data_IF_271215050933
#
_entry.id   IF_271215050933
#
_cell.length_a   1.000
_cell.length_b   1.000
_cell.length_c   1.000
_cell.angle_alpha   90.00
_cell.angle_beta   90.00
_cell.angle_gamma   90.00
#
_symmetry.space_group_name_H-M   'P 1'
#
loop_
_entity.id
_entity.type
_entity.pdbx_description
1 polymer ?
#
# COMPACT_ATOMS: atom_id res chain seq x y z
N UNK A 1 3.00 -18.99 25.67
CA UNK A 1 3.52 -17.71 24.99
C UNK A 1 4.96 -17.72 25.11
N UNK A 2 6.19 -17.17 24.55
CA UNK A 2 7.60 -17.17 24.57
C UNK A 2 7.06 -15.21 24.59
N UNK A 3 8.00 -14.60 24.99
CA UNK A 3 8.91 -13.27 24.64
C UNK A 3 9.21 -13.21 23.37
N UNK A 4 9.90 -14.42 22.70
CA UNK A 4 10.75 -14.05 21.30
C UNK A 4 8.85 -14.16 20.31
N UNK A 5 8.13 -14.80 20.90
CA UNK A 5 6.70 -14.80 19.79
C UNK A 5 6.36 -14.00 19.83
N UNK A 6 6.43 -13.57 20.78
CA UNK A 6 5.22 -11.95 20.92
C UNK A 6 6.41 -10.67 19.92
N UNK A 7 7.26 -10.74 20.07
CA UNK A 7 8.40 -9.74 19.24
C UNK A 7 8.35 -10.14 17.90
N UNK A 8 7.99 -11.56 17.25
CA UNK A 8 8.01 -11.84 16.24
C UNK A 8 6.73 -11.55 15.80
N UNK A 9 6.24 -11.74 16.25
CA UNK A 9 4.80 -11.15 15.73
C UNK A 9 4.82 -9.61 16.17
N UNK A 10 5.00 -8.91 16.49
CA UNK A 10 5.20 -7.77 16.17
C UNK A 10 5.92 -6.83 15.49
N UNK A 11 7.43 -7.55 15.19
CA UNK A 11 7.90 -7.44 14.32
C UNK A 11 7.42 -7.71 12.81
N UNK A 12 6.61 -8.45 12.65
CA UNK A 12 5.70 -8.82 11.49
C UNK A 12 4.88 -7.64 11.23
N UNK A 13 3.97 -7.11 12.06
CA UNK A 13 3.32 -5.93 12.12
C UNK A 13 3.96 -4.63 11.61
N UNK A 14 4.95 -4.39 12.13
CA UNK A 14 6.15 -3.19 11.93
C UNK A 14 6.76 -3.46 10.45
N UNK A 15 6.96 -4.47 9.82
CA UNK A 15 7.42 -4.81 8.67
C UNK A 15 6.32 -4.26 7.49
N UNK A 16 5.23 -4.63 7.78
CA UNK A 16 3.86 -4.37 7.66
C UNK A 16 3.46 -3.04 7.54
N UNK A 17 3.76 -2.60 8.32
CA UNK A 17 3.45 -1.11 8.37
C UNK A 17 4.45 0.08 7.76
N UNK A 18 5.83 -0.54 7.79
CA UNK A 18 6.44 -0.29 6.84
C UNK A 18 6.59 -0.04 5.47
N UNK A 19 6.40 -1.39 4.72
CA UNK A 19 5.74 -1.40 3.47
C UNK A 19 4.56 -0.69 3.17
N UNK A 20 3.86 -0.32 4.13
CA UNK A 20 2.57 0.45 3.55
C UNK A 20 3.47 1.78 3.57
N UNK A 21 4.10 2.41 4.54
CA UNK A 21 4.53 3.84 4.47
C UNK A 21 5.57 3.79 3.32
N UNK A 22 5.48 2.72 2.40
CA UNK A 22 6.55 2.97 1.68
C UNK A 22 5.73 3.29 0.12
N UNK A 23 4.52 2.19 0.49
CA UNK A 23 3.94 2.63 -0.63
C UNK A 23 2.85 4.00 -0.72
N UNK A 24 2.56 4.49 0.44
CA UNK A 24 2.22 5.77 0.30
C UNK A 24 3.12 6.92 0.23
N UNK A 25 4.17 7.09 0.31
CA UNK A 25 5.61 7.76 0.01
C UNK A 25 5.49 7.87 -1.56
N UNK A 26 5.31 6.80 -2.23
CA UNK A 26 5.05 6.45 -3.52
C UNK A 26 4.31 7.01 -4.13
N UNK A 27 2.99 6.90 -3.63
CA UNK A 27 1.56 7.67 -4.09
C UNK A 27 2.15 9.09 -4.48
N UNK A 28 2.01 9.76 -3.29
CA UNK A 28 2.71 11.23 -2.76
C UNK A 28 4.00 11.72 -3.79
N UNK A 29 4.69 10.73 -3.70
CA UNK A 29 6.16 11.25 -5.35
C UNK A 29 5.45 11.19 -6.44
N UNK A 30 4.26 10.28 -6.57
CA UNK A 30 3.71 11.01 -8.35
C UNK A 30 2.29 11.15 -8.49
N UNK A 31 1.91 12.10 -7.19
CA UNK A 31 0.87 12.66 -7.45
C UNK A 31 0.02 13.81 -8.65
N UNK A 32 1.82 14.05 -9.29
CA UNK A 32 1.78 14.55 -10.39
C UNK A 32 1.59 13.95 -11.58
N UNK A 33 2.68 12.96 -11.36
CA UNK A 33 2.91 11.83 -12.41
C UNK A 33 1.66 11.41 -14.00
N UNK A 34 2.01 12.13 -15.01
CA UNK A 34 0.92 12.16 -15.89
C UNK A 34 0.93 10.80 -17.16
N UNK A 35 2.33 10.19 -16.57
CA UNK A 35 2.90 9.30 -17.24
C UNK A 35 3.86 8.39 -17.29
N UNK A 36 3.59 7.43 -16.91
CA UNK A 36 4.53 5.83 -16.15
C UNK A 36 5.36 5.50 -17.11
N UNK A 37 5.86 4.87 -16.56
CA UNK A 37 7.21 4.44 -18.07
C UNK A 37 6.52 3.46 -18.79
N UNK A 38 5.53 2.97 -18.83
CA UNK A 38 4.06 2.37 -20.03
C UNK A 38 3.21 2.76 -20.47
N UNK A 39 3.63 4.82 -20.48
CA UNK A 39 2.56 5.37 -20.99
C UNK A 39 1.13 5.66 -20.48
N UNK A 40 1.04 5.05 -19.03
CA UNK A 40 -0.44 5.09 -18.55
C UNK A 40 0.01 6.36 -17.48
N UNK A 41 -1.27 7.10 -16.89
CA UNK A 41 -1.12 7.77 -15.60
C UNK A 41 -0.92 6.65 -14.45
N UNK A 42 -0.39 7.22 -13.54
CA UNK A 42 -0.22 7.15 -12.43
C UNK A 42 -1.39 6.38 -11.48
N UNK A 43 -1.79 4.95 -10.96
CA UNK A 43 -3.01 4.56 -10.12
C UNK A 43 -2.09 4.20 -9.00
N UNK A 44 -2.94 5.18 -7.86
CA UNK A 44 -3.03 5.44 -6.40
C UNK A 44 -2.68 3.34 -5.68
N UNK A 45 -1.66 3.29 -4.93
CA UNK A 45 -1.28 2.03 -4.72
C UNK A 45 -1.85 2.23 -2.99
N UNK A 46 -2.29 1.09 -2.52
CA UNK A 46 -2.60 0.35 -1.27
C UNK A 46 -2.15 -0.86 -0.97
N UNK A 47 -1.92 -1.64 0.19
CA UNK A 47 -1.75 -2.50 0.55
C UNK A 47 -3.07 -3.18 1.30
N UNK A 48 -2.89 -4.32 1.35
CA UNK A 48 -4.18 -5.37 1.82
C UNK A 48 -3.56 -6.30 2.80
N UNK A 49 -3.43 -5.83 4.55
CA UNK A 49 -3.21 -6.81 5.16
C UNK A 49 -3.88 -8.41 5.62
N UNK A 50 -3.24 -9.07 6.20
CA UNK A 50 -3.91 -10.21 5.86
C UNK A 50 -2.99 -10.87 7.19
N UNK A 51 -3.87 -11.65 8.13
CA UNK A 51 -3.12 -12.33 9.06
C UNK A 51 -2.12 -13.74 8.36
N UNK A 52 -0.77 -13.62 8.88
CA UNK A 52 0.14 -15.02 8.29
C UNK A 52 -0.56 -16.72 8.68
N UNK A 53 -0.85 -17.24 7.42
CA UNK A 53 -1.18 -18.42 7.67
C UNK A 53 -0.56 -19.56 8.09
N UNK A 54 -0.60 -20.75 8.09
CA UNK A 54 0.18 -21.84 7.65
C UNK A 54 0.35 -22.57 6.79
N UNK A 55 1.39 -22.97 6.64
CA UNK A 55 0.80 -23.98 5.22
C UNK A 55 1.62 -25.10 4.66
N UNK A 56 1.95 -25.55 5.99
CA UNK A 56 2.33 -27.04 6.20
C UNK A 56 1.21 -27.78 7.05
N UNK A 57 1.55 -28.36 7.24
CA UNK A 57 0.72 -29.95 8.72
C UNK A 57 1.57 -28.99 9.73
N UNK A 58 2.88 -29.51 10.09
CA UNK A 58 3.30 -28.81 11.05
C UNK A 58 3.36 -28.04 11.38
N UNK A 59 3.23 -26.84 11.14
CA UNK A 59 2.84 -25.68 11.24
C UNK A 59 1.37 -25.65 11.84
N UNK A 60 0.66 -25.87 11.18
CA UNK A 60 -0.91 -26.16 11.71
C UNK A 60 -0.74 -27.10 12.75
N UNK A 61 -0.14 -28.37 13.04
CA UNK A 61 -0.30 -28.71 14.18
C UNK A 61 0.90 -27.64 15.85
N UNK A 62 1.89 -27.48 15.26
CA UNK A 62 2.21 -26.14 16.47
C UNK A 62 0.94 -25.35 16.40
N UNK A 63 0.23 -24.83 15.95
CA UNK A 63 -0.79 -23.62 15.81
C UNK A 63 -1.48 -23.91 16.92
N UNK A 64 -2.00 -25.68 16.31
CA UNK A 64 -2.92 -26.53 17.20
C UNK A 64 -2.57 -26.59 18.76
N UNK A 65 -0.79 -26.75 18.90
CA UNK A 65 -0.72 -27.26 20.16
C UNK A 65 -0.74 -25.62 21.01
N UNK A 66 -0.27 -24.68 20.05
CA UNK A 66 0.69 -23.48 21.19
C UNK A 66 -0.21 -22.86 21.08
N UNK A 67 -1.31 -22.40 20.27
CA UNK A 67 -1.95 -21.46 20.38
C UNK A 67 -1.59 -20.64 20.17
N UNK A 68 -0.92 -19.72 19.30
CA UNK A 68 0.25 -18.98 18.69
C UNK A 68 -0.75 -18.13 17.67
N UNK A 69 -0.40 -16.69 17.99
CA UNK A 69 -0.66 -15.95 16.80
C UNK A 69 0.34 -15.86 15.64
N UNK A 70 0.04 -15.75 14.71
CA UNK A 70 1.42 -15.55 13.16
C UNK A 70 1.97 -14.29 13.37
N UNK A 71 1.13 -13.44 13.32
CA UNK A 71 1.81 -12.11 12.97
C UNK A 71 0.73 -11.85 11.27
N UNK A 72 1.25 -10.60 10.99
CA UNK A 72 0.57 -10.00 9.97
C UNK A 72 1.68 -10.17 9.04
N UNK A 73 0.96 -9.99 7.73
CA UNK A 73 1.56 -9.87 5.94
C UNK A 73 0.90 -9.34 5.45
N UNK A 74 1.28 -8.86 4.41
CA UNK A 74 0.54 -7.80 2.90
C UNK A 74 0.22 -8.80 1.92
N UNK A 75 -0.60 -8.79 1.92
CA UNK A 75 -1.20 -10.48 1.10
C UNK A 75 -1.26 -9.81 -0.62
N UNK A 76 -0.99 -8.51 -0.77
CA UNK A 76 -0.70 -7.54 -2.02
C UNK A 76 -0.95 -6.35 -2.24
N UNK A 77 -0.20 -5.69 -2.77
CA UNK A 77 -0.50 -4.15 -3.38
C UNK A 77 -1.39 -3.85 -4.35
N UNK A 78 -2.05 -3.27 -4.05
CA UNK A 78 -3.75 -2.87 -4.73
C UNK A 78 -3.27 -1.83 -5.28
N UNK A 79 -3.90 -1.97 -6.81
CA UNK A 79 -4.17 -0.30 -7.34
C UNK A 79 -5.12 -0.05 -7.65
N UNK A 80 -5.84 1.41 -7.22
CA UNK A 80 -6.98 1.56 -7.63
C UNK A 80 -7.43 1.82 -9.10
N UNK A 81 -8.07 1.30 -9.57
CA UNK A 81 -8.87 1.56 -10.93
C UNK A 81 -9.71 3.12 -11.28
N UNK A 82 -9.77 3.49 -9.92
CA UNK A 82 -10.83 4.93 -10.39
C UNK A 82 -9.89 5.83 -11.34
N UNK A 83 -10.98 6.65 -11.78
CA UNK A 83 -10.32 7.60 -12.67
C UNK A 83 -9.76 8.46 -11.33
N UNK A 84 -8.63 9.36 -12.16
CA UNK A 84 -8.26 10.70 -11.76
C UNK A 84 -8.61 11.79 -11.70
N UNK A 85 -8.08 13.16 -11.50
CA UNK A 85 -8.43 14.40 -11.55
C UNK A 85 -8.16 14.67 -13.41
N UNK A 86 -8.93 15.22 -13.95
CA UNK A 86 -8.98 15.72 -15.10
C UNK A 86 -8.49 17.11 -15.23
N UNK A 87 -7.74 18.03 -15.64
CA UNK A 87 -7.44 19.48 -15.68
C UNK A 87 -7.40 19.53 -16.80
N UNK A 88 -7.71 20.84 -17.33
CA UNK A 88 -7.70 21.51 -18.66
C UNK A 88 -6.32 22.33 -18.92
N UNK A 89 -5.37 21.76 -19.67
CA UNK A 89 -4.05 22.12 -19.71
C UNK A 89 -3.58 21.65 -21.07
N UNK A 90 -3.94 22.65 -22.23
CA UNK A 90 -3.86 22.11 -23.72
C UNK A 90 -2.16 22.66 -23.91
N UNK A 91 -1.35 22.80 -23.29
CA UNK A 91 0.05 23.29 -23.28
C UNK A 91 0.91 22.05 -23.12
N UNK A 92 0.30 20.90 -22.14
CA UNK A 92 0.80 20.07 -20.85
C UNK A 92 1.41 18.86 -22.51
N UNK A 93 2.16 18.72 -22.34
CA UNK A 93 3.00 17.31 -23.17
C UNK A 93 1.91 16.00 -23.20
N UNK A 94 1.29 15.52 -22.25
CA UNK A 94 0.44 14.62 -21.78
C UNK A 94 -1.09 15.02 -22.18
N UNK A 95 -1.40 16.49 -23.15
CA UNK A 95 -3.04 16.85 -23.17
C UNK A 95 -3.50 16.16 -23.79
N UNK A 96 -4.79 15.39 -24.17
CA UNK A 96 -5.77 14.99 -24.93
C UNK A 96 -6.02 15.83 -26.40
N UNK A 97 -6.72 15.34 -26.95
CA UNK A 97 -7.31 16.22 -28.07
C UNK A 97 -8.15 16.81 -27.73
N UNK A 98 -9.01 17.03 -26.36
CA UNK A 98 -9.65 17.81 -26.01
C UNK A 98 -8.90 18.89 -25.30
N UNK A 99 -7.92 19.12 -24.92
CA UNK A 99 -6.30 19.69 -24.32
C UNK A 99 -6.87 19.68 -22.53
N UNK A 100 -7.32 17.95 -21.92
CA UNK A 100 -7.23 17.59 -20.76
C UNK A 100 -6.49 16.72 -20.70
N UNK A 101 -5.36 16.90 -19.44
CA UNK A 101 -4.31 15.83 -18.68
C UNK A 101 -5.50 15.50 -17.96
N UNK A 102 -4.89 13.42 -17.69
CA UNK A 102 -5.30 13.18 -16.18
C UNK A 102 -4.30 12.58 -15.70
N UNK A 103 -5.05 13.78 -14.25
CA UNK A 103 -3.48 13.43 -13.44
C UNK A 103 -3.75 12.19 -12.26
N UNK A 104 -3.38 11.37 -11.65
CA UNK A 104 -3.21 10.48 -10.65
C UNK A 104 -4.15 10.57 -9.72
N UNK A 105 -5.34 8.91 -9.55
CA UNK A 105 -6.35 9.35 -8.53
C UNK A 105 -5.86 9.52 -6.69
N UNK A 106 -4.51 10.29 -6.44
CA UNK A 106 -4.05 10.29 -5.56
C UNK A 106 -4.42 11.81 -4.75
N UNK A 107 -5.12 11.46 -4.02
CA UNK A 107 -5.61 12.42 -2.77
C UNK A 107 -4.42 12.82 -1.48
N UNK A 108 -3.71 14.24 -2.12
CA UNK A 108 -2.00 14.53 -0.74
C UNK A 108 -3.07 14.92 0.11
N UNK A 109 -4.13 15.05 0.63
CA UNK A 109 -4.49 15.19 1.99
C UNK A 109 -4.67 13.76 2.79
N UNK A 110 -5.11 13.01 2.04
CA UNK A 110 -5.84 11.71 2.58
C UNK A 110 -4.53 10.88 2.64
N UNK A 111 -3.67 11.05 1.74
CA UNK A 111 -2.19 10.04 1.53
C UNK A 111 -1.31 10.60 3.12
N UNK A 112 -1.60 11.72 3.03
CA UNK A 112 -0.91 12.28 4.37
C UNK A 112 -1.02 12.46 5.89
N UNK A 113 -2.79 12.27 5.95
CA UNK A 113 -3.46 11.22 6.99
C UNK A 113 -3.02 9.67 6.95
N UNK A 114 -3.00 9.16 6.08
CA UNK A 114 -2.53 7.78 6.18
C UNK A 114 -0.98 7.67 6.48
N UNK A 115 -0.27 8.71 5.83
CA UNK A 115 0.90 8.35 6.77
C UNK A 115 1.66 8.14 8.37
N UNK A 116 0.55 9.72 8.28
CA UNK A 116 0.38 10.19 10.14
C UNK A 116 -0.21 8.56 10.69
N UNK A 117 -1.22 7.91 10.22
CA UNK A 117 -1.37 6.51 11.18
C UNK A 117 -0.67 5.78 10.92
N UNK A 118 -0.40 5.53 9.66
CA UNK A 118 0.76 4.00 9.83
C UNK A 118 2.18 4.47 10.23
N UNK A 119 2.58 5.53 10.51
CA UNK A 119 3.19 6.28 11.63
C UNK A 119 3.46 5.75 12.36
N UNK A 120 1.96 6.23 13.36
CA UNK A 120 1.92 5.79 15.11
C UNK A 120 1.54 4.11 14.87
N UNK A 121 1.07 3.86 14.48
CA UNK A 121 1.10 2.08 14.06
C UNK A 121 2.26 1.39 14.26
N UNK A 122 3.37 1.89 13.21
CA UNK A 122 4.81 1.36 13.78
C UNK A 122 5.52 1.36 14.88
#
# INVERSE_FOLDING_TARGET
MSVFSAMNISATGMTAQRTRLDVISQNIANVNTTRDADGNVYKRKSVIFEEKTYVSFDDALINATGNLGKGVKISEIFEDSSEGRMVYDPSHPDADEKGYVTYPNVNTVTEMTDIIDASRSY
#
